data_IF_297961062767
#
_entry.id   IF_297961062767
#
_cell.length_a   1.000
_cell.length_b   1.000
_cell.length_c   1.000
_cell.angle_alpha   90.00
_cell.angle_beta   90.00
_cell.angle_gamma   90.00
#
_symmetry.space_group_name_H-M   'P 1'
#
loop_
_entity.id
_entity.type
_entity.pdbx_description
1 polymer ?
#
# COMPACT_ATOMS: atom_id res chain seq x y z
N UNK A 1 -8.33 12.78 -5.05
CA UNK A 1 -7.00 11.93 -5.08
C UNK A 1 -7.27 10.26 -5.18
N UNK A 2 -6.17 9.39 -5.78
CA UNK A 2 -6.46 8.38 -5.75
C UNK A 2 -5.08 7.18 -6.09
N UNK A 3 -4.69 6.32 -5.00
CA UNK A 3 -3.73 5.53 -4.73
C UNK A 3 -4.18 3.96 -4.68
N UNK A 4 -3.16 3.06 -5.74
CA UNK A 4 -2.86 1.59 -5.76
C UNK A 4 -1.83 1.12 -4.55
N UNK A 5 -2.18 0.54 -3.62
CA UNK A 5 -1.24 -0.10 -2.74
C UNK A 5 -0.31 -1.15 -3.38
N UNK A 6 1.08 -0.78 -3.75
CA UNK A 6 1.83 -2.11 -3.93
C UNK A 6 2.71 -2.62 -2.93
N UNK A 7 3.57 -3.72 -3.02
CA UNK A 7 4.54 -4.32 -2.41
C UNK A 7 5.77 -3.31 -2.79
N UNK A 8 6.17 -3.28 -1.78
CA UNK A 8 7.71 -2.18 -1.94
C UNK A 8 9.08 -3.33 -2.20
N UNK A 9 9.02 -4.60 -1.82
CA UNK A 9 9.88 -5.26 -3.04
C UNK A 9 9.77 -5.68 -3.90
N UNK A 10 8.46 -6.51 -4.42
CA UNK A 10 7.97 -6.51 -5.59
C UNK A 10 7.35 -5.57 -6.71
N UNK A 11 6.92 -4.51 -6.53
CA UNK A 11 6.18 -3.61 -7.15
C UNK A 11 5.05 -4.07 -7.75
N UNK A 12 4.60 -5.40 -7.12
CA UNK A 12 3.07 -5.87 -7.75
C UNK A 12 2.36 -5.25 -6.76
N UNK A 13 0.88 -5.47 -7.00
CA UNK A 13 -0.18 -4.20 -6.49
C UNK A 13 -0.81 -5.54 -5.62
N UNK A 14 -1.27 -4.89 -4.44
CA UNK A 14 -1.48 -5.62 -2.94
C UNK A 14 -2.93 -6.07 -3.58
N UNK A 15 -3.75 -5.25 -4.42
CA UNK A 15 -4.94 -6.02 -4.69
C UNK A 15 -6.18 -4.83 -4.65
N UNK A 16 -5.48 -4.13 -3.71
CA UNK A 16 -6.40 -2.83 -3.08
C UNK A 16 -5.93 -1.47 -3.63
N UNK A 17 -6.72 -0.11 -3.37
CA UNK A 17 -6.06 1.13 -3.18
C UNK A 17 -7.44 2.17 -2.63
N UNK A 18 -7.01 3.33 -2.26
CA UNK A 18 -8.25 4.61 -1.51
C UNK A 18 -7.86 5.21 -2.86
N UNK A 19 -9.09 5.69 -2.47
CA UNK A 19 -10.21 7.21 -3.28
C UNK A 19 -10.20 7.91 -2.35
N UNK A 20 -9.86 8.98 -2.52
CA UNK A 20 -10.43 10.28 -1.74
C UNK A 20 -11.42 11.28 -2.57
N UNK A 21 -12.42 11.24 -2.11
CA UNK A 21 -13.65 12.16 -2.45
C UNK A 21 -13.43 13.89 -1.71
N UNK A 22 -14.06 14.86 -2.61
CA UNK A 22 -13.75 15.94 -2.45
C UNK A 22 -15.33 15.89 -1.13
N UNK A 23 -16.03 15.26 -1.87
CA UNK A 23 -17.80 15.59 -1.30
C UNK A 23 -18.37 13.94 -0.57
N UNK A 24 -18.83 13.84 0.65
CA UNK A 24 -19.36 12.65 1.23
C UNK A 24 -20.50 12.24 -0.23
N UNK A 25 -20.87 13.08 -1.60
CA UNK A 25 -22.48 12.85 -1.89
C UNK A 25 -21.76 11.99 -2.84
N UNK A 26 -20.18 12.51 -3.01
CA UNK A 26 -19.69 11.86 -4.33
C UNK A 26 -19.15 10.49 -3.54
N UNK A 27 -19.22 10.28 -2.71
CA UNK A 27 -18.66 8.91 -2.26
C UNK A 27 -20.13 7.66 -2.31
N UNK A 28 -20.72 8.33 -1.24
CA UNK A 28 -22.06 7.69 -1.96
C UNK A 28 -22.93 7.34 -2.98
N UNK A 29 -22.55 8.42 -4.08
CA UNK A 29 -23.06 7.59 -5.97
C UNK A 29 -22.21 6.63 -6.31
N UNK A 30 -20.51 6.95 -5.85
CA UNK A 30 -19.51 6.08 -5.97
C UNK A 30 -19.73 4.45 -5.41
N UNK A 31 -20.30 4.77 -4.31
CA UNK A 31 -20.08 3.48 -3.61
C UNK A 31 -21.93 2.77 -4.11
N UNK A 32 -22.32 3.38 -4.76
CA UNK A 32 -23.91 2.86 -5.57
C UNK A 32 -23.49 2.35 -6.86
N UNK A 33 -23.10 3.29 -7.37
CA UNK A 33 -23.05 2.57 -8.79
C UNK A 33 -21.74 1.86 -9.55
N UNK A 34 -20.61 1.98 -8.58
CA UNK A 34 -19.19 1.21 -9.03
C UNK A 34 -19.21 0.50 -8.34
N UNK A 35 -19.54 0.20 -7.20
CA UNK A 35 -19.69 -1.46 -6.35
C UNK A 35 -20.22 -2.64 -7.42
N UNK A 36 -19.09 -3.85 -7.77
CA UNK A 36 -19.35 -4.80 -8.53
C UNK A 36 -19.25 -4.72 -9.95
N UNK A 37 -19.10 -3.34 -10.37
CA UNK A 37 -18.86 -3.10 -11.72
C UNK A 37 -17.29 -3.44 -12.16
N UNK A 38 -17.08 -3.85 -13.23
CA UNK A 38 -15.66 -4.47 -14.17
C UNK A 38 -14.66 -3.20 -13.92
N UNK A 39 -13.74 -3.34 -13.68
CA UNK A 39 -12.60 -2.34 -14.08
C UNK A 39 -11.24 -3.33 -14.28
N UNK A 40 -10.93 -2.86 -15.87
CA UNK A 40 -10.89 -3.76 -16.61
C UNK A 40 -10.59 -5.09 -16.05
N UNK A 41 -9.83 -6.43 -16.30
CA UNK A 41 -10.55 -7.68 -15.90
C UNK A 41 -11.10 -7.63 -15.26
N UNK A 42 -11.29 -7.45 -13.82
CA UNK A 42 -11.56 -7.58 -12.60
C UNK A 42 -13.06 -7.00 -11.76
N UNK A 43 -13.74 -7.65 -11.20
CA UNK A 43 -15.15 -6.66 -10.88
C UNK A 43 -14.43 -6.12 -9.16
N UNK A 44 -14.79 -4.93 -9.11
CA UNK A 44 -14.30 -4.16 -7.97
C UNK A 44 -15.11 -4.06 -6.91
N UNK A 45 -14.58 -4.31 -5.83
CA UNK A 45 -15.44 -4.24 -4.08
C UNK A 45 -15.25 -2.78 -3.38
N UNK A 46 -16.36 -2.19 -3.52
CA UNK A 46 -15.84 -0.64 -2.63
C UNK A 46 -16.26 -0.91 -1.34
N UNK A 47 -15.22 -0.12 -0.61
CA UNK A 47 -15.60 -0.14 1.37
C UNK A 47 -15.40 1.09 2.10
N UNK A 48 -15.94 1.83 2.94
CA UNK A 48 -15.35 2.78 3.49
C UNK A 48 -14.27 2.42 3.72
N UNK A 49 -13.63 3.31 4.34
CA UNK A 49 -12.17 3.04 4.66
C UNK A 49 -12.09 3.63 6.36
N UNK A 50 -11.58 2.75 7.01
CA UNK A 50 -11.59 3.23 8.35
C UNK A 50 -9.86 3.65 8.37
N UNK A 51 -9.64 4.50 7.94
CA UNK A 51 -8.29 5.07 7.92
C UNK A 51 -7.83 5.90 9.00
N UNK A 52 -8.95 6.54 9.96
CA UNK A 52 -9.17 7.51 10.87
C UNK A 52 -8.34 6.46 12.02
N UNK A 53 -8.49 4.54 12.10
CA UNK A 53 -7.85 3.94 12.82
C UNK A 53 -6.62 3.52 12.25
N UNK A 54 -5.78 4.25 10.85
CA UNK A 54 -4.63 3.95 10.12
C UNK A 54 -3.65 5.00 10.33
N UNK A 55 -4.58 6.41 10.96
CA UNK A 55 -3.22 7.12 11.34
C UNK A 55 -2.63 6.87 12.35
N UNK A 56 -1.49 5.64 12.32
CA UNK A 56 -0.58 5.86 13.63
C UNK A 56 0.47 6.45 13.73
N UNK A 57 0.01 7.40 14.25
CA UNK A 57 0.20 8.83 14.97
C UNK A 57 1.93 8.56 15.20
N UNK A 58 2.31 6.88 15.87
CA UNK A 58 3.34 6.74 16.35
C UNK A 58 4.32 6.74 15.06
N UNK A 59 3.27 6.22 13.52
CA UNK A 59 4.48 6.27 12.97
C UNK A 59 4.80 7.30 11.82
N UNK A 60 3.96 8.41 12.58
CA UNK A 60 4.70 9.82 11.61
C UNK A 60 5.78 10.42 13.00
N UNK A 61 5.78 9.91 14.15
CA UNK A 61 6.56 10.64 15.03
C UNK A 61 7.83 9.85 15.17
N UNK A 62 7.69 8.59 14.52
CA UNK A 62 9.14 7.64 14.27
C UNK A 62 10.17 8.27 13.27
N UNK A 63 11.33 8.62 13.71
CA UNK A 63 12.52 8.99 12.60
C UNK A 63 12.42 8.43 11.43
N UNK A 64 12.74 8.23 10.15
CA UNK A 64 12.71 7.85 9.13
C UNK A 64 13.86 7.21 9.03
N UNK A 65 14.82 6.43 9.70
CA UNK A 65 15.91 5.13 10.24
C UNK A 65 15.39 4.60 8.36
N UNK A 66 16.52 4.73 7.46
CA UNK A 66 16.80 4.47 6.57
C UNK A 66 17.40 3.08 7.33
N UNK A 67 17.25 1.36 6.80
CA UNK A 67 18.32 0.43 7.52
C UNK A 67 19.17 0.40 6.16
N UNK A 68 20.93 1.08 6.67
CA UNK A 68 21.93 0.94 5.71
C UNK A 68 21.92 -0.53 5.81
N UNK A 69 21.83 -0.67 4.68
CA UNK A 69 22.11 -2.08 3.71
C UNK A 69 23.18 -2.36 4.51
N UNK A 70 23.58 -3.41 5.51
CA UNK A 70 24.73 -3.75 5.47
C UNK A 70 25.78 -4.64 4.31
N UNK A 71 26.27 -4.44 4.06
CA UNK A 71 27.09 -5.08 2.99
C UNK A 71 27.40 -6.48 3.38
N UNK A 72 27.15 -7.11 2.93
CA UNK A 72 27.48 -8.50 3.16
C UNK A 72 29.12 -8.73 3.14
N UNK A 73 29.69 -9.11 4.30
CA UNK A 73 31.49 -9.30 3.53
C UNK A 73 31.44 -10.91 3.10
N UNK A 74 31.69 -11.11 1.91
CA UNK A 74 32.20 -12.30 1.38
C UNK A 74 33.20 -12.90 2.28
N UNK A 75 32.68 -14.11 2.95
CA UNK A 75 33.88 -14.99 3.70
C UNK A 75 35.00 -15.52 2.85
N UNK A 76 36.34 -15.17 3.20
CA UNK A 76 37.22 -15.40 2.54
C UNK A 76 37.37 -17.24 2.62
N UNK A 77 37.01 -17.85 1.56
CA UNK A 77 37.52 -19.51 1.82
C UNK A 77 38.77 -19.70 2.31
N UNK A 78 38.55 -20.40 3.60
CA UNK A 78 39.94 -21.12 4.10
C UNK A 78 40.01 -22.13 3.41
N UNK A 79 41.82 -22.24 2.63
CA UNK A 79 42.57 -23.20 2.14
C UNK A 79 42.64 -24.34 3.15
N UNK A 80 41.97 -25.40 2.94
CA UNK A 80 42.50 -26.58 3.30
C UNK A 80 43.72 -27.19 2.60
N UNK A 81 44.90 -27.01 3.03
CA UNK A 81 46.11 -28.49 3.39
C UNK A 81 46.96 -27.90 3.91
#
# INVERSE_FOLDING_TARGET
>A
MAKVIRDKSTGKTKGYGFVSFANASDLAAALKDMNGKYVGNRPIKLRKSTWKSRIDYEALLKPKTRPQKKLKVQPRSVLHK
#
